data_IF_614769796289
#
_entry.id   IF_614769796289
#
_cell.length_a   1.000
_cell.length_b   1.000
_cell.length_c   1.000
_cell.angle_alpha   90.00
_cell.angle_beta   90.00
_cell.angle_gamma   90.00
#
_symmetry.space_group_name_H-M   'P 1'
#
loop_
_entity.id
_entity.type
_entity.pdbx_description
1 polymer ?
#
# COMPACT_ATOMS: atom_id res chain seq x y z
N UNK A 1 39.21 9.77 22.91
CA UNK A 1 38.06 8.95 22.27
C UNK A 1 36.98 8.67 22.74
N UNK A 2 36.33 9.92 22.89
CA UNK A 2 35.18 10.10 24.03
C UNK A 2 34.57 11.40 23.63
N UNK A 3 34.06 11.27 22.35
CA UNK A 3 32.80 12.32 21.97
C UNK A 3 31.45 12.00 21.91
N UNK A 4 31.31 10.82 21.55
CA UNK A 4 29.95 9.45 20.80
C UNK A 4 28.94 9.68 22.35
N UNK A 5 29.73 9.40 23.30
CA UNK A 5 28.35 8.85 24.86
C UNK A 5 28.03 10.27 25.04
N UNK A 6 28.30 11.59 24.73
CA UNK A 6 27.57 12.71 25.93
C UNK A 6 26.23 12.91 24.51
N UNK A 7 26.60 12.94 23.32
CA UNK A 7 24.98 13.59 22.40
C UNK A 7 23.52 12.52 22.52
N UNK A 8 23.98 11.23 22.80
CA UNK A 8 22.78 10.16 22.74
C UNK A 8 22.40 10.40 23.89
N UNK A 9 23.45 10.88 25.23
CA UNK A 9 22.64 11.52 26.35
C UNK A 9 21.76 11.98 26.15
N UNK A 10 22.17 13.41 25.19
CA UNK A 10 21.34 15.01 25.36
C UNK A 10 19.89 14.57 24.42
N UNK A 11 19.96 13.71 23.20
CA UNK A 11 18.88 13.34 22.90
C UNK A 11 18.02 12.83 23.57
N UNK A 12 18.12 11.79 24.41
CA UNK A 12 17.24 10.97 25.36
C UNK A 12 17.09 11.72 26.31
N UNK A 13 17.69 12.78 26.87
CA UNK A 13 17.46 13.69 28.07
C UNK A 13 16.21 14.96 26.90
N UNK A 14 16.60 14.76 26.15
CA UNK A 14 15.45 16.05 25.65
C UNK A 14 14.15 15.64 25.47
N UNK A 15 14.39 14.07 25.71
CA UNK A 15 12.63 13.74 25.29
C UNK A 15 12.17 13.56 26.27
N UNK A 16 13.25 12.92 27.27
CA UNK A 16 13.07 13.07 28.68
C UNK A 16 12.65 14.00 29.57
N UNK A 17 12.44 15.17 29.06
CA UNK A 17 12.08 16.33 29.58
C UNK A 17 11.37 17.37 29.18
N UNK A 18 10.81 16.17 27.85
CA UNK A 18 9.19 16.59 27.97
C UNK A 18 8.46 16.57 28.05
N UNK A 19 7.17 17.09 27.80
CA UNK A 19 5.67 16.35 28.86
C UNK A 19 5.25 14.97 28.35
N UNK A 20 4.80 14.67 29.43
CA UNK A 20 4.11 12.95 28.79
C UNK A 20 3.38 13.23 27.16
N UNK A 21 2.55 14.04 27.68
CA UNK A 21 1.76 14.61 26.54
C UNK A 21 2.58 14.13 24.93
N UNK A 22 4.13 15.35 24.90
CA UNK A 22 4.40 15.19 23.77
C UNK A 22 5.19 13.53 23.36
N UNK A 23 6.22 13.49 24.58
CA UNK A 23 6.50 11.75 24.44
C UNK A 23 5.49 10.78 23.64
N UNK A 24 4.24 10.56 24.26
CA UNK A 24 3.49 9.84 23.37
C UNK A 24 2.61 10.56 21.98
N UNK A 25 3.03 11.73 21.46
CA UNK A 25 2.98 12.39 20.31
C UNK A 25 3.97 11.44 19.64
N UNK A 26 5.33 11.55 20.10
CA UNK A 26 6.75 11.32 18.95
C UNK A 26 6.72 9.42 19.37
N UNK A 27 5.83 9.27 20.54
CA UNK A 27 6.06 6.91 20.37
C UNK A 27 4.81 6.83 19.13
N UNK A 28 3.55 7.71 19.33
CA UNK A 28 2.82 7.33 18.13
C UNK A 28 3.60 7.43 16.52
N UNK A 29 4.05 8.54 16.81
CA UNK A 29 4.95 8.69 15.28
C UNK A 29 5.65 7.75 14.86
N UNK A 30 6.54 7.28 15.99
CA UNK A 30 7.52 6.10 15.70
C UNK A 30 7.12 4.99 15.20
N UNK A 31 5.61 4.54 16.10
CA UNK A 31 5.18 3.62 15.95
C UNK A 31 4.20 3.27 14.45
N UNK A 32 3.93 4.32 13.74
CA UNK A 32 2.97 4.71 12.56
C UNK A 32 4.49 4.69 11.51
N UNK A 33 5.50 5.17 11.62
CA UNK A 33 6.54 5.39 10.66
C UNK A 33 7.01 3.82 10.31
N UNK A 34 7.32 3.37 11.83
CA UNK A 34 7.75 1.31 11.86
C UNK A 34 6.49 0.86 11.22
N UNK A 35 5.29 1.05 11.17
CA UNK A 35 4.53 0.34 10.41
C UNK A 35 4.23 0.65 8.64
N UNK A 36 3.99 2.39 8.53
CA UNK A 36 4.66 2.60 7.26
C UNK A 36 5.53 1.88 6.64
N UNK A 37 7.07 1.83 7.09
CA UNK A 37 7.67 1.09 6.66
C UNK A 37 7.39 -0.50 6.13
N UNK A 38 6.67 -1.33 6.89
CA UNK A 38 6.45 -2.36 6.87
C UNK A 38 5.72 -2.94 5.65
N UNK A 39 4.61 -2.14 5.54
CA UNK A 39 3.42 -2.07 4.43
C UNK A 39 4.40 -1.44 3.13
N UNK A 40 5.19 -0.51 3.17
CA UNK A 40 5.99 -0.22 2.46
C UNK A 40 6.93 -1.09 1.15
N UNK A 41 7.78 -2.07 2.53
CA UNK A 41 8.14 -3.31 1.95
C UNK A 41 7.43 -4.19 1.35
N UNK A 42 6.46 -4.87 2.11
CA UNK A 42 5.35 -5.54 1.54
C UNK A 42 4.89 -5.79 0.37
N UNK A 43 4.69 -3.92 0.28
CA UNK A 43 3.72 -4.16 -1.15
C UNK A 43 4.82 -3.93 -1.87
N UNK A 44 6.01 -3.49 -2.06
CA UNK A 44 6.91 -3.72 -3.32
C UNK A 44 6.93 -5.25 -3.64
N UNK A 45 7.13 -5.93 -2.82
CA UNK A 45 7.12 -7.48 -3.27
C UNK A 45 6.15 -7.90 -3.96
N UNK A 46 4.81 -7.92 -3.56
CA UNK A 46 3.62 -7.89 -4.19
C UNK A 46 3.37 -7.60 -5.37
N UNK A 47 3.85 -6.32 -5.54
CA UNK A 47 3.22 -5.57 -7.10
C UNK A 47 4.56 -6.20 -7.69
N UNK A 48 5.78 -6.39 -7.78
CA UNK A 48 7.09 -6.71 -8.43
C UNK A 48 6.65 -8.12 -8.82
N UNK A 49 6.11 -8.82 -7.89
CA UNK A 49 5.97 -10.08 -8.02
C UNK A 49 4.28 -10.44 -9.14
N UNK A 50 3.63 -9.35 -9.04
CA UNK A 50 2.48 -9.54 -9.68
C UNK A 50 2.24 -9.22 -11.43
N UNK A 51 3.99 -8.08 -11.37
CA UNK A 51 3.83 -7.54 -12.83
C UNK A 51 4.42 -8.67 -13.37
N UNK A 52 5.46 -9.88 -12.94
CA UNK A 52 6.12 -10.29 -13.54
C UNK A 52 5.45 -11.63 -13.99
N UNK A 53 4.34 -11.97 -13.22
CA UNK A 53 3.33 -13.10 -13.53
C UNK A 53 2.64 -13.15 -14.26
N UNK A 54 2.15 -11.57 -14.37
CA UNK A 54 1.18 -10.96 -15.67
C UNK A 54 2.13 -10.87 -16.74
N UNK A 55 3.58 -10.52 -16.77
CA UNK A 55 4.34 -10.30 -18.01
C UNK A 55 4.46 -11.77 -18.35
N UNK A 56 5.05 -12.56 -18.13
CA UNK A 56 5.31 -14.36 -17.88
C UNK A 56 4.14 -14.81 -18.32
N UNK A 57 2.60 -14.48 -18.19
CA UNK A 57 1.09 -15.23 -18.50
C UNK A 57 0.91 -14.64 -19.89
N UNK A 58 1.28 -13.36 -20.23
CA UNK A 58 0.44 -12.82 -21.59
C UNK A 58 1.42 -13.21 -22.67
N UNK A 59 2.90 -12.84 -22.06
CA UNK A 59 3.89 -13.67 -23.08
C UNK A 59 3.29 -15.22 -23.89
N UNK A 60 3.17 -15.87 -22.84
CA UNK A 60 2.51 -17.26 -23.08
C UNK A 60 1.49 -17.59 -23.56
N UNK A 61 0.43 -16.48 -23.61
CA UNK A 61 -0.98 -16.54 -23.83
C UNK A 61 -0.66 -16.09 -25.74
N UNK A 62 -0.43 -14.57 -25.78
CA UNK A 62 -0.05 -14.47 -27.07
C UNK A 62 1.28 -14.51 -28.07
N UNK A 63 2.10 -16.38 -27.78
CA UNK A 63 2.63 -17.02 -28.56
C UNK A 63 1.77 -17.75 -29.35
N UNK A 64 -0.21 -17.68 -29.13
CA UNK A 64 -0.59 -18.98 -29.30
C UNK A 64 -0.80 -20.18 -28.53
N UNK A 65 -0.60 -20.47 -27.17
CA UNK A 65 -0.16 -21.16 -26.70
C UNK A 65 -2.15 -21.83 -26.47
N UNK A 66 -1.81 -23.00 -26.20
CA UNK A 66 -3.25 -23.66 -26.49
C UNK A 66 -4.02 -23.15 -24.80
N UNK A 67 -5.37 -23.09 -25.36
CA UNK A 67 -6.25 -22.52 -23.71
C UNK A 67 -6.12 -23.84 -22.84
N UNK A 68 -6.59 -24.72 -23.31
CA UNK A 68 -6.93 -26.15 -22.53
C UNK A 68 -5.24 -26.30 -22.04
N UNK A 69 -4.35 -26.40 -22.19
CA UNK A 69 -3.16 -26.11 -21.89
C UNK A 69 -2.76 -25.64 -20.82
N UNK A 70 -3.15 -24.08 -20.89
CA UNK A 70 -2.93 -23.08 -19.96
C UNK A 70 -4.04 -23.13 -18.62
N UNK A 71 -5.33 -23.55 -19.10
CA UNK A 71 -6.00 -23.63 -18.30
C UNK A 71 -5.53 -24.70 -17.18
N UNK A 72 -5.15 -25.69 -17.37
CA UNK A 72 -4.69 -27.51 -16.70
C UNK A 72 -3.19 -26.62 -16.01
N UNK A 73 -2.40 -26.11 -16.08
CA UNK A 73 -1.09 -25.40 -15.49
C UNK A 73 -1.78 -24.30 -14.63
N UNK A 74 -2.23 -23.53 -14.91
CA UNK A 74 -3.10 -22.37 -13.70
C UNK A 74 -3.76 -23.06 -12.85
N UNK A 75 -4.57 -24.17 -12.86
CA UNK A 75 -5.12 -25.34 -12.10
C UNK A 75 -4.60 -26.44 -11.05
N UNK A 76 -3.45 -26.53 -11.47
CA UNK A 76 -2.43 -27.74 -10.90
C UNK A 76 -2.06 -27.00 -9.48
N UNK A 77 -2.03 -27.79 -8.19
CA UNK A 77 -1.94 -27.13 -7.09
C UNK A 77 -0.58 -27.14 -6.69
N UNK A 78 0.46 -26.80 -7.57
CA UNK A 78 2.07 -26.59 -7.46
C UNK A 78 2.47 -25.25 -7.67
N UNK A 79 1.38 -24.62 -8.81
CA UNK A 79 1.60 -23.35 -9.23
C UNK A 79 1.31 -22.51 -8.34
N UNK A 80 2.20 -21.39 -7.96
CA UNK A 80 1.72 -19.81 -7.74
C UNK A 80 1.12 -19.15 -8.73
N UNK A 81 0.00 -18.94 -8.88
CA UNK A 81 -1.10 -18.14 -10.21
C UNK A 81 -0.36 -16.89 -9.80
N UNK A 82 -0.77 -16.17 -10.55
CA UNK A 82 -0.60 -14.56 -10.70
C UNK A 82 -2.44 -14.11 -10.50
N UNK A 83 -2.71 -12.81 -10.61
CA UNK A 83 -3.76 -12.32 -10.54
C UNK A 83 -4.26 -12.29 -11.85
N UNK A 84 -3.97 -12.24 -13.20
CA UNK A 84 -4.02 -12.37 -14.26
C UNK A 84 -4.27 -13.98 -15.22
N UNK A 85 -3.63 -14.42 -14.36
CA UNK A 85 -4.01 -15.79 -14.24
C UNK A 85 -5.54 -16.66 -13.62
N UNK A 86 -5.61 -16.23 -12.46
CA UNK A 86 -6.56 -16.40 -11.79
C UNK A 86 -7.58 -16.00 -12.72
N UNK A 87 -7.88 -14.93 -13.00
CA UNK A 87 -8.51 -14.11 -13.74
C UNK A 87 -9.12 -15.00 -15.36
N UNK A 88 -8.05 -15.62 -16.02
CA UNK A 88 -8.48 -16.73 -17.15
C UNK A 88 -8.81 -17.66 -16.40
N UNK A 89 -8.51 -18.66 -16.29
CA UNK A 89 -9.00 -19.50 -15.26
C UNK A 89 -9.86 -19.28 -14.67
N UNK A 90 -10.79 -18.41 -14.65
CA UNK A 90 -12.42 -18.23 -13.84
C UNK A 90 -13.17 -18.27 -15.08
N UNK A 91 -12.87 -17.60 -16.09
CA UNK A 91 -13.23 -17.35 -17.24
C UNK A 91 -13.49 -18.27 -18.30
N UNK A 92 -12.05 -19.10 -18.80
CA UNK A 92 -12.39 -19.97 -19.53
C UNK A 92 -12.49 -21.73 -18.67
N UNK A 93 -12.86 -21.40 -17.13
CA UNK A 93 -13.48 -22.60 -16.33
C UNK A 93 -14.92 -22.33 -16.77
N UNK A 94 -15.40 -21.34 -17.00
CA UNK A 94 -16.91 -20.78 -16.94
C UNK A 94 -17.23 -21.30 -18.35
N UNK A 95 -16.62 -20.85 -19.27
CA UNK A 95 -16.83 -21.30 -20.86
C UNK A 95 -16.52 -22.91 -21.06
N UNK A 96 -15.92 -23.62 -20.71
CA UNK A 96 -15.81 -24.92 -20.43
C UNK A 96 -17.12 -25.60 -20.10
N UNK A 97 -17.41 -25.25 -18.97
CA UNK A 97 -18.85 -25.84 -18.24
C UNK A 97 -20.03 -25.89 -19.13
N UNK A 98 -20.53 -24.75 -20.20
CA UNK A 98 -21.62 -25.08 -21.08
C UNK A 98 -21.33 -26.06 -22.44
N UNK A 99 -22.10 -26.89 -22.22
CA UNK A 99 -21.88 -28.08 -23.55
C UNK A 99 -22.45 -27.06 -25.11
N UNK A 100 -21.92 -27.51 -25.97
CA UNK A 100 -21.96 -27.37 -27.21
C UNK A 100 -23.45 -26.82 -28.05
N UNK A 101 -23.93 -26.06 -28.44
CA UNK A 101 -25.22 -25.85 -28.43
C UNK A 101 -26.26 -24.68 -27.56
N UNK A 102 -25.09 -24.47 -26.46
CA UNK A 102 -25.88 -23.59 -25.43
C UNK A 102 -25.95 -21.66 -26.56
N UNK A 103 -26.76 -21.25 -25.53
CA UNK A 103 -26.54 -19.84 -26.18
C UNK A 103 -25.62 -18.61 -25.93
N UNK A 104 -24.91 -18.84 -26.70
CA UNK A 104 -23.93 -18.20 -27.21
C UNK A 104 -23.76 -16.82 -26.19
N UNK A 105 -24.77 -15.90 -26.05
CA UNK A 105 -25.37 -14.77 -25.24
C UNK A 105 -24.79 -14.88 -24.02
N UNK A 106 -25.91 -16.30 -23.59
CA UNK A 106 -25.65 -16.75 -22.07
C UNK A 106 -24.26 -17.04 -21.68
N UNK A 107 -23.65 -17.57 -22.91
CA UNK A 107 -22.59 -18.28 -22.09
C UNK A 107 -20.83 -17.24 -22.18
N UNK A 108 -21.29 -16.43 -22.92
CA UNK A 108 -20.45 -14.84 -23.04
C UNK A 108 -20.91 -14.36 -21.63
N UNK A 109 -21.97 -14.30 -21.36
CA UNK A 109 -22.45 -13.09 -19.85
C UNK A 109 -21.98 -14.08 -19.12
N UNK A 110 -22.22 -15.26 -19.05
CA UNK A 110 -21.54 -16.47 -17.55
C UNK A 110 -20.25 -16.23 -17.75
N UNK A 111 -19.72 -16.33 -18.66
CA UNK A 111 -17.41 -16.11 -18.55
C UNK A 111 -17.61 -14.62 -18.03
N UNK A 112 -17.95 -13.43 -18.58
CA UNK A 112 -17.15 -12.11 -18.34
C UNK A 112 -18.20 -11.75 -16.75
N UNK A 113 -18.88 -12.44 -16.62
CA UNK A 113 -19.15 -12.16 -14.70
C UNK A 113 -18.01 -13.22 -14.16
N UNK A 114 -18.26 -14.12 -14.44
CA UNK A 114 -16.76 -14.93 -14.06
C UNK A 114 -15.14 -14.45 -13.71
N UNK A 115 -14.75 -13.70 -15.05
CA UNK A 115 -13.88 -12.64 -14.96
C UNK A 115 -14.09 -11.69 -14.08
N UNK A 116 -15.02 -11.06 -14.18
CA UNK A 116 -15.09 -9.65 -13.28
C UNK A 116 -15.10 -10.39 -12.48
N UNK A 117 -15.82 -10.92 -11.55
CA UNK A 117 -15.70 -11.20 -10.10
C UNK A 117 -14.65 -11.65 -9.39
N UNK A 118 -13.89 -12.51 -10.05
CA UNK A 118 -12.33 -12.65 -10.13
C UNK A 118 -11.46 -11.74 -10.26
N UNK A 119 -11.27 -11.02 -11.26
CA UNK A 119 -11.01 -9.52 -11.03
C UNK A 119 -10.97 -8.26 -10.02
N UNK A 120 -12.15 -8.61 -9.81
CA UNK A 120 -12.88 -7.17 -8.07
C UNK A 120 -12.16 -7.98 -6.93
N UNK A 121 -12.14 -9.19 -6.71
CA UNK A 121 -11.43 -10.06 -5.31
C UNK A 121 -9.99 -9.48 -5.54
N UNK A 122 -9.27 -9.95 -6.99
CA UNK A 122 -7.41 -9.47 -7.08
C UNK A 122 -7.40 -8.32 -6.81
N UNK A 123 -8.19 -7.15 -7.48
CA UNK A 123 -8.09 -5.43 -7.06
C UNK A 123 -8.34 -5.16 -5.35
N UNK A 124 -9.32 -5.94 -4.96
CA UNK A 124 -9.18 -5.91 -3.74
C UNK A 124 -7.98 -6.25 -2.58
N UNK A 125 -7.57 -7.10 -3.36
CA UNK A 125 -6.06 -7.63 -2.92
C UNK A 125 -4.89 -6.75 -2.60
N UNK A 126 -4.65 -6.42 -4.23
CA UNK A 126 -4.13 -5.37 -4.98
C UNK A 126 -3.81 -3.97 -4.32
N UNK A 127 -5.15 -3.20 -3.73
CA UNK A 127 -5.35 -2.27 -3.33
C UNK A 127 -5.39 -2.24 -1.86
N UNK A 128 -5.41 -3.79 -0.85
CA UNK A 128 -5.01 -3.77 0.50
C UNK A 128 -4.34 -3.22 1.05
N UNK A 129 -4.59 -2.25 2.29
CA UNK A 129 -3.22 -1.52 2.99
C UNK A 129 -2.71 -0.32 2.18
N UNK A 130 -3.08 0.32 0.95
CA UNK A 130 -2.66 1.34 0.35
C UNK A 130 -3.79 2.90 1.14
N UNK A 131 -4.73 2.20 1.78
CA UNK A 131 -5.63 3.73 2.00
C UNK A 131 -4.73 3.52 3.90
N UNK A 132 -4.19 2.73 4.64
CA UNK A 132 -3.05 2.79 5.98
C UNK A 132 -2.25 4.32 5.39
N UNK A 133 -1.12 3.57 4.10
CA UNK A 133 -0.27 4.72 3.80
C UNK A 133 -0.66 6.06 3.23
N UNK A 134 -1.61 6.05 2.73
CA UNK A 134 -2.77 7.47 2.20
C UNK A 134 -2.98 8.10 3.98
N UNK A 135 -3.75 7.39 4.45
CA UNK A 135 -4.00 7.92 6.16
C UNK A 135 -2.37 8.55 6.65
N UNK A 136 -1.91 7.78 6.97
CA UNK A 136 -0.37 7.55 7.61
C UNK A 136 -0.09 9.28 6.90
N UNK A 137 0.36 9.15 5.68
CA UNK A 137 0.48 10.32 4.74
C UNK A 137 0.07 11.27 4.98
N UNK A 138 -1.08 11.51 5.30
CA UNK A 138 -1.82 12.83 5.36
C UNK A 138 -2.42 13.09 6.82
N UNK A 139 -2.41 12.29 7.51
CA UNK A 139 -2.89 12.70 8.98
C UNK A 139 -1.30 12.62 10.04
N UNK A 140 0.10 11.94 9.64
CA UNK A 140 1.39 12.54 10.50
C UNK A 140 2.06 13.94 10.81
N UNK A 141 1.81 14.49 9.73
CA UNK A 141 1.92 15.67 9.57
C UNK A 141 1.39 16.37 10.91
N UNK A 142 -0.30 16.36 10.40
CA UNK A 142 -1.21 16.76 11.89
C UNK A 142 -0.67 16.42 13.29
N UNK A 143 -0.45 15.38 13.52
CA UNK A 143 -0.27 14.57 14.95
C UNK A 143 1.01 15.30 15.15
N UNK A 144 2.18 15.65 14.52
CA UNK A 144 3.23 16.46 14.33
C UNK A 144 3.60 17.85 14.92
N UNK A 145 2.68 18.25 14.35
CA UNK A 145 2.05 19.80 14.43
C UNK A 145 0.68 20.04 16.09
N UNK A 146 0.04 19.22 15.86
CA UNK A 146 -0.43 19.13 17.75
C UNK A 146 0.63 19.22 18.74
N UNK A 147 1.98 18.13 18.43
CA UNK A 147 2.73 18.12 19.30
C UNK A 147 3.64 19.68 19.49
N UNK A 148 4.00 20.01 18.59
CA UNK A 148 4.62 21.52 18.41
C UNK A 148 3.65 22.32 19.71
N UNK A 149 2.41 22.28 18.93
CA UNK A 149 1.51 23.25 19.22
C UNK A 149 1.52 23.04 20.93
N UNK A 150 1.20 22.04 21.29
CA UNK A 150 1.34 21.49 23.49
C UNK A 150 2.73 21.72 23.54
N UNK A 151 3.76 21.77 23.14
CA UNK A 151 4.83 21.98 23.54
C UNK A 151 5.62 23.05 23.94
N UNK A 152 4.97 23.84 22.95
CA UNK A 152 5.44 25.30 22.82
C UNK A 152 4.31 25.98 23.86
N UNK A 153 3.01 25.65 23.63
CA UNK A 153 2.13 26.22 24.92
C UNK A 153 2.44 25.63 26.70
N UNK A 154 2.93 24.65 26.39
CA UNK A 154 3.43 24.25 27.65
C UNK A 154 5.05 24.69 28.54
N UNK A 155 5.89 25.19 27.41
CA UNK A 155 7.13 26.00 27.82
C UNK A 155 6.51 27.55 28.22
N UNK A 156 5.33 27.72 27.31
CA UNK A 156 4.74 29.54 28.10
C UNK A 156 4.18 29.26 29.30
N UNK A 157 3.30 28.47 29.29
CA UNK A 157 3.09 28.01 30.53
C UNK A 157 3.78 27.96 31.60
N UNK A 158 5.06 27.18 32.09
CA UNK A 158 5.58 27.35 32.57
C UNK A 158 6.86 28.60 32.86
N UNK A 159 6.56 29.60 31.81
CA UNK A 159 7.11 31.08 32.71
C UNK A 159 6.30 31.66 33.07
N UNK A 160 4.79 31.60 33.35
CA UNK A 160 3.96 32.29 33.96
C UNK A 160 4.05 32.33 35.37
N UNK A 161 4.85 31.33 35.74
CA UNK A 161 5.07 31.14 37.29
C UNK A 161 6.61 31.57 37.66
N UNK A 162 7.30 31.76 37.12
CA UNK A 162 8.66 32.60 37.48
C UNK A 162 9.10 33.98 37.01
N UNK A 163 9.23 34.56 38.20
CA UNK A 163 9.30 35.89 38.53
C UNK A 163 10.33 36.80 37.42
N UNK A 164 11.41 35.73 37.28
CA UNK A 164 12.21 36.73 36.17
C UNK A 164 11.69 35.52 34.65
N UNK A 165 11.96 36.16 33.88
CA UNK A 165 11.63 35.04 32.20
C UNK A 165 13.00 35.45 31.72
N UNK A 166 13.62 33.95 31.27
CA UNK A 166 14.50 33.99 30.30
C UNK A 166 14.51 33.09 29.39
N UNK A 167 14.96 33.33 27.92
CA UNK A 167 14.83 32.33 27.04
C UNK A 167 15.46 30.88 26.59
N UNK A 168 16.33 31.12 27.74
CA UNK A 168 17.19 29.25 28.48
C UNK A 168 16.33 28.79 29.21
N UNK A 169 14.74 29.16 29.83
CA UNK A 169 13.72 28.26 30.44
C UNK A 169 12.51 27.56 29.64
N UNK A 170 12.61 28.26 28.05
CA UNK A 170 11.63 27.77 27.08
C UNK A 170 12.39 27.30 26.19
N UNK A 171 13.82 27.23 25.69
CA UNK A 171 14.24 26.99 24.59
C UNK A 171 14.56 25.67 24.59
N UNK A 172 14.51 24.79 25.80
CA UNK A 172 14.46 23.44 25.71
C UNK A 172 12.89 22.73 25.43
N UNK A 173 12.15 22.90 25.92
CA UNK A 173 10.50 22.95 25.54
C UNK A 173 10.34 23.32 24.16
N UNK A 174 11.06 24.02 23.53
CA UNK A 174 10.84 24.77 22.05
C UNK A 174 11.53 23.69 21.08
N UNK A 175 12.14 23.28 21.79
CA UNK A 175 13.50 21.84 20.47
C UNK A 175 12.70 20.73 20.77
N UNK A 176 12.13 20.32 21.73
CA UNK A 176 10.71 19.25 21.99
C UNK A 176 10.04 19.38 20.93
N UNK A 177 9.25 20.20 20.93
CA UNK A 177 8.15 20.66 20.09
C UNK A 177 8.24 20.62 18.88
N UNK A 178 9.37 21.34 18.43
CA UNK A 178 9.85 20.99 16.87
C UNK A 178 10.15 19.53 16.07
N UNK A 179 10.30 19.11 17.11
CA UNK A 179 11.33 18.10 16.89
C UNK A 179 9.97 16.93 16.27
N UNK A 180 8.83 16.97 17.14
CA UNK A 180 7.33 16.34 16.93
C UNK A 180 6.95 16.14 15.39
N UNK A 181 7.57 18.02 15.22
CA UNK A 181 6.72 18.10 14.43
C UNK A 181 7.36 17.44 12.49
N UNK A 182 9.02 17.08 13.30
CA UNK A 182 10.18 16.83 11.81
C UNK A 182 9.90 15.33 12.39
N UNK A 183 9.71 15.04 13.60
CA UNK A 183 9.26 13.17 13.12
C UNK A 183 7.72 12.59 12.56
N UNK A 184 6.97 14.15 12.54
CA UNK A 184 5.63 14.16 11.96
C UNK A 184 5.69 13.81 10.21
N UNK A 185 6.21 15.03 10.02
CA UNK A 185 6.89 14.89 8.09
C UNK A 185 7.72 13.39 8.20
N UNK A 186 8.89 12.92 8.93
CA UNK A 186 9.57 11.89 8.77
C UNK A 186 8.73 10.36 8.41
N UNK A 187 7.25 10.65 9.36
CA UNK A 187 6.41 9.54 9.10
C UNK A 187 5.89 10.01 7.41
N UNK A 188 5.33 10.94 7.26
CA UNK A 188 4.54 11.34 6.31
C UNK A 188 5.17 11.11 4.62
N UNK A 189 6.65 11.87 4.78
CA UNK A 189 6.79 11.75 3.32
C UNK A 189 7.09 10.35 2.41
N UNK A 190 7.79 9.69 3.15
CA UNK A 190 7.63 7.97 2.45
C UNK A 190 6.47 7.34 2.42
N UNK A 191 5.38 7.32 3.86
CA UNK A 191 4.20 6.81 3.31
C UNK A 191 3.49 7.23 1.57
N UNK A 192 3.35 8.97 1.69
CA UNK A 192 2.87 9.68 0.69
C UNK A 192 3.62 8.82 -0.75
N UNK A 193 4.97 9.61 -0.77
CA UNK A 193 5.95 8.87 -1.88
C UNK A 193 5.34 7.76 -2.21
N UNK A 194 4.78 6.20 -1.36
CA UNK A 194 4.76 4.90 -1.65
C UNK A 194 3.48 4.38 -2.31
N UNK A 195 2.73 5.54 -1.37
CA UNK A 195 1.13 5.45 -1.61
C UNK A 195 1.04 6.01 -3.04
N UNK A 196 1.52 6.86 -3.61
CA UNK A 196 1.09 7.88 -5.05
C UNK A 196 2.04 6.47 -5.81
N UNK A 197 2.84 5.86 -5.70
CA UNK A 197 3.46 5.19 -6.19
C UNK A 197 3.06 3.29 -6.44
N UNK A 198 2.71 2.99 -5.65
CA UNK A 198 1.45 1.82 -5.15
C UNK A 198 0.33 1.65 -6.28
N UNK A 199 -0.31 2.99 -5.44
CA UNK A 199 -1.43 3.28 -6.35
C UNK A 199 -1.72 3.12 -7.89
N UNK A 200 -0.51 4.13 -8.60
CA UNK A 200 -0.48 3.78 -9.93
C UNK A 200 0.18 2.93 -10.51
N UNK A 201 0.69 1.87 -9.92
CA UNK A 201 0.71 0.80 -10.28
C UNK A 201 0.22 -0.73 -10.49
N UNK A 202 -1.05 -0.34 -9.34
CA UNK A 202 -2.08 -1.26 -9.19
C UNK A 202 -2.97 -0.91 -10.22
N UNK A 203 -3.62 0.52 -10.71
CA UNK A 203 -3.85 1.44 -11.82
C UNK A 203 -3.12 0.88 -13.14
N UNK A 204 -2.10 0.65 -13.03
CA UNK A 204 -1.65 -0.09 -14.20
C UNK A 204 -2.07 -1.53 -14.97
N UNK A 205 -2.06 -2.34 -13.74
CA UNK A 205 -2.29 -3.75 -13.48
C UNK A 205 -3.81 -4.08 -13.84
N UNK A 206 -4.59 -3.06 -12.84
CA UNK A 206 -6.32 -2.48 -13.60
C UNK A 206 -6.26 -2.75 -14.62
N UNK A 207 -6.01 -1.73 -15.17
CA UNK A 207 -6.02 -1.75 -16.76
C UNK A 207 -5.15 -2.55 -17.79
N UNK A 208 -4.50 -3.44 -17.28
CA UNK A 208 -3.66 -4.35 -18.64
C UNK A 208 -5.07 -5.36 -18.15
N UNK A 209 -5.26 -5.98 -16.80
CA UNK A 209 -6.61 -7.23 -16.76
C UNK A 209 -7.79 -7.06 -17.39
N UNK A 210 -8.47 -5.55 -17.51
CA UNK A 210 -9.53 -5.41 -18.58
C UNK A 210 -9.23 -5.46 -19.22
N UNK A 211 -7.96 -4.80 -20.22
CA UNK A 211 -7.70 -5.28 -21.68
C UNK A 211 -7.67 -6.78 -22.22
N UNK A 212 -6.91 -7.75 -21.20
CA UNK A 212 -6.90 -9.16 -21.31
C UNK A 212 -8.24 -9.85 -21.18
N UNK A 213 -9.02 -8.92 -20.18
CA UNK A 213 -10.51 -9.91 -19.99
C UNK A 213 -11.27 -9.42 -21.25
N UNK A 214 -11.20 -8.05 -22.39
CA UNK A 214 -11.90 -8.03 -23.83
C UNK A 214 -10.91 -9.19 -24.40
N UNK A 215 -9.97 -9.17 -24.76
CA UNK A 215 -9.30 -9.73 -25.79
C UNK A 215 -9.82 -11.18 -25.41
N UNK A 216 -9.76 -11.65 -24.32
CA UNK A 216 -9.92 -12.95 -24.03
C UNK A 216 -11.27 -13.65 -24.49
N UNK A 217 -12.15 -12.39 -24.29
CA UNK A 217 -13.73 -12.58 -24.48
C UNK A 217 -13.69 -13.11 -25.92
N UNK A 218 -13.20 -11.95 -26.70
CA UNK A 218 -13.05 -12.02 -28.30
C UNK A 218 -12.53 -13.26 -28.96
N UNK A 219 -11.64 -13.93 -28.34
CA UNK A 219 -11.03 -15.17 -28.31
C UNK A 219 -11.84 -16.26 -28.08
N UNK A 220 -12.65 -16.03 -27.30
CA UNK A 220 -13.21 -17.36 -26.54
C UNK A 220 -14.83 -16.99 -28.19
N UNK A 221 -15.36 -16.20 -28.30
CA UNK A 221 -16.67 -15.43 -28.64
C UNK A 221 -16.28 -16.01 -30.82
N UNK A 222 -15.31 -15.98 -30.55
CA UNK A 222 -14.86 -16.43 -32.18
C UNK A 222 -14.65 -18.03 -32.23
N UNK A 223 -14.17 -18.99 -30.78
CA UNK A 223 -14.38 -19.93 -31.20
C UNK A 223 -15.37 -20.66 -30.46
N UNK A 224 -16.17 -19.83 -30.61
CA UNK A 224 -17.95 -20.71 -29.93
C UNK A 224 -18.66 -20.44 -30.85
N UNK A 225 -18.62 -19.46 -32.24
CA UNK A 225 -18.56 -19.51 -33.41
C UNK A 225 -18.16 -20.43 -34.59
N UNK A 226 -17.13 -21.24 -34.29
CA UNK A 226 -16.73 -22.13 -34.67
C UNK A 226 -16.92 -23.34 -35.06
#
# INVERSE_FOLDING_TARGET
MSTTVTQDLSFLHLISSASVLVQLVMLILVMISLSSWWFIFRKLFVIRYEIKKTDDFEDVFWRGADLNALYQRTTSSRYESGSLERIFAAGFGEFTKHPAGSDLEAVMESTRRAMRATYQREMDYLESHLSFLATVGSVSPYIGLFGTVWGIMNSFRSLSSVTQATIAHVAPGIAEALIATAMGLFAAIPAVVAYNRYASRTDQLATRFESFMEELSNVLQRRAAE
#
